data_IF_292534577279
#
_entry.id   IF_292534577279
#
_cell.length_a   1.000
_cell.length_b   1.000
_cell.length_c   1.000
_cell.angle_alpha   90.00
_cell.angle_beta   90.00
_cell.angle_gamma   90.00
#
_symmetry.space_group_name_H-M   'P 1'
#
loop_
_entity.id
_entity.type
_entity.pdbx_description
1 polymer ?
#
# COMPACT_ATOMS: atom_id res chain seq x y z
N UNK A 1 -64.21 -2.62 -27.05
CA UNK A 1 -63.26 -2.84 -28.23
C UNK A 1 -62.27 -2.11 -28.33
N UNK A 2 -61.21 -2.63 -29.21
CA UNK A 2 -60.11 -1.66 -29.35
C UNK A 2 -60.11 -0.76 -30.47
N UNK A 3 -59.63 0.11 -31.21
CA UNK A 3 -58.05 -0.82 -32.09
C UNK A 3 -57.51 0.55 -32.79
N UNK A 4 -56.20 0.67 -32.06
CA UNK A 4 -55.01 1.12 -32.98
C UNK A 4 -54.20 1.46 -32.51
N UNK A 5 -53.32 -0.16 -32.77
CA UNK A 5 -51.91 -0.59 -32.52
C UNK A 5 -50.88 0.50 -33.19
N UNK A 6 -49.42 0.30 -33.41
CA UNK A 6 -48.42 0.65 -33.82
C UNK A 6 -48.40 1.96 -34.80
N UNK A 7 -47.61 2.88 -34.08
CA UNK A 7 -46.58 3.73 -35.01
C UNK A 7 -45.68 4.77 -34.21
N UNK A 8 -44.29 4.74 -33.89
CA UNK A 8 -43.23 5.15 -33.21
C UNK A 8 -42.84 4.77 -31.89
N UNK A 9 -41.66 4.18 -31.28
CA UNK A 9 -40.37 4.17 -32.20
C UNK A 9 -39.62 3.56 -30.86
N UNK A 10 -38.50 2.55 -31.35
CA UNK A 10 -37.85 1.88 -31.21
C UNK A 10 -37.17 2.46 -29.51
N UNK A 11 -37.39 1.92 -28.67
CA UNK A 11 -35.85 2.62 -27.69
C UNK A 11 -34.69 1.36 -27.79
N UNK A 12 -33.93 2.33 -28.69
CA UNK A 12 -32.58 1.50 -28.77
C UNK A 12 -32.15 2.08 -27.71
N UNK A 13 -32.34 1.06 -26.36
CA UNK A 13 -31.90 1.32 -24.96
C UNK A 13 -30.11 1.02 -24.78
N UNK A 14 -29.36 1.90 -25.67
CA UNK A 14 -27.76 2.08 -25.96
C UNK A 14 -27.56 2.12 -24.10
N UNK A 15 -27.85 0.72 -23.37
CA UNK A 15 -27.20 0.65 -22.60
C UNK A 15 -25.58 0.72 -22.45
N UNK A 16 -24.64 2.06 -22.52
CA UNK A 16 -23.45 2.08 -22.30
C UNK A 16 -23.41 1.12 -21.01
N UNK A 17 -23.05 0.25 -20.83
CA UNK A 17 -22.61 -0.29 -19.49
C UNK A 17 -21.14 0.69 -19.41
N UNK A 18 -20.67 1.25 -19.01
CA UNK A 18 -19.74 1.92 -18.31
C UNK A 18 -19.08 1.09 -17.54
N UNK A 19 -18.27 0.32 -18.41
CA UNK A 19 -17.01 -0.44 -17.30
C UNK A 19 -15.98 0.88 -15.90
N UNK A 20 -16.94 0.58 -15.01
CA UNK A 20 -16.12 1.72 -14.32
C UNK A 20 -14.90 0.84 -14.08
N UNK A 21 -13.73 1.58 -13.98
CA UNK A 21 -12.38 1.20 -13.65
C UNK A 21 -12.54 0.58 -12.61
N UNK A 22 -12.30 -0.16 -11.78
CA UNK A 22 -11.57 -1.00 -10.72
C UNK A 22 -11.20 0.14 -9.63
N UNK A 23 -11.84 0.02 -8.23
CA UNK A 23 -10.91 1.05 -7.71
C UNK A 23 -9.59 0.40 -6.80
N UNK A 24 -9.28 1.23 -6.45
CA UNK A 24 -7.81 1.00 -5.99
C UNK A 24 -7.65 0.15 -4.37
N UNK A 25 -8.72 0.08 -3.69
CA UNK A 25 -8.86 -1.05 -2.46
C UNK A 25 -9.28 -2.23 -3.19
N UNK A 26 -10.00 -2.53 -4.79
CA UNK A 26 -10.43 -3.66 -5.08
C UNK A 26 -9.03 -4.38 -5.84
N UNK A 27 -7.93 -4.00 -6.10
CA UNK A 27 -6.83 -4.64 -6.72
C UNK A 27 -6.52 -6.03 -6.15
N UNK A 28 -6.05 -6.79 -7.65
CA UNK A 28 -5.53 -8.12 -7.56
C UNK A 28 -4.47 -8.52 -8.06
N UNK A 29 -3.68 -9.31 -8.17
CA UNK A 29 -2.76 -10.23 -7.75
C UNK A 29 -3.11 -10.60 -9.70
N UNK A 30 -1.78 -9.91 -10.52
CA UNK A 30 -1.97 -9.90 -12.00
C UNK A 30 -2.40 -8.45 -13.01
N UNK A 31 -3.59 -7.70 -11.37
CA UNK A 31 -3.82 -6.62 -12.08
C UNK A 31 -2.53 -5.21 -12.64
N UNK A 32 -2.96 -4.61 -13.67
CA UNK A 32 -2.06 -3.68 -14.14
C UNK A 32 -2.43 -2.39 -13.41
N UNK A 33 -1.35 -1.13 -12.99
CA UNK A 33 -1.91 0.10 -12.96
C UNK A 33 -0.62 1.11 -13.25
N UNK A 34 -1.11 1.99 -13.84
CA UNK A 34 -0.15 3.16 -13.63
C UNK A 34 0.02 4.03 -12.54
N UNK A 35 1.79 4.53 -12.25
CA UNK A 35 1.68 5.66 -11.68
C UNK A 35 3.44 6.03 -12.04
N UNK A 36 3.13 7.76 -11.72
CA UNK A 36 4.58 8.34 -12.34
C UNK A 36 5.02 7.85 -13.61
N UNK A 37 3.90 7.62 -14.31
CA UNK A 37 4.26 7.37 -15.89
C UNK A 37 5.08 6.08 -16.38
N UNK A 38 4.83 4.99 -15.22
CA UNK A 38 5.12 3.91 -15.07
C UNK A 38 3.76 2.65 -15.09
N UNK A 39 3.98 2.10 -15.97
CA UNK A 39 3.07 0.42 -15.72
C UNK A 39 2.97 -0.34 -14.31
N UNK A 40 2.70 -0.85 -13.12
CA UNK A 40 3.00 -1.73 -12.36
C UNK A 40 2.20 -2.37 -12.56
N UNK A 41 2.48 -4.19 -12.09
CA UNK A 41 2.28 -5.05 -11.95
C UNK A 41 1.69 -5.29 -10.73
N UNK A 42 0.68 -5.57 -9.90
CA UNK A 42 0.13 -6.40 -8.73
C UNK A 42 0.79 -7.07 -8.91
N UNK A 43 1.28 -8.10 -7.71
CA UNK A 43 2.24 -9.37 -8.01
C UNK A 43 1.64 -10.26 -6.52
N UNK A 44 1.66 -9.40 -5.56
CA UNK A 44 1.22 -9.95 -4.44
C UNK A 44 0.04 -9.16 -3.66
N UNK A 45 -0.60 -9.75 -2.78
CA UNK A 45 -1.68 -9.49 -1.85
C UNK A 45 -1.46 -9.93 -0.39
N UNK A 46 -1.34 -9.39 0.47
CA UNK A 46 -0.88 -9.44 2.41
C UNK A 46 -1.68 -8.59 2.91
N UNK A 47 -1.78 -9.40 4.53
CA UNK A 47 -3.14 -8.63 5.20
C UNK A 47 -2.71 -8.68 6.40
N UNK A 48 -2.62 -7.14 7.03
CA UNK A 48 -2.08 -6.70 7.97
C UNK A 48 -3.05 -6.70 9.19
N UNK A 49 -2.57 -7.22 10.65
CA UNK A 49 -3.65 -7.02 11.25
C UNK A 49 -2.77 -6.61 13.09
N UNK A 50 -2.50 -4.77 12.79
CA UNK A 50 -1.83 -4.26 13.77
C UNK A 50 -2.76 -4.46 15.47
N UNK A 51 -3.26 -5.25 16.37
CA UNK A 51 -3.78 -5.75 17.20
C UNK A 51 -5.12 -5.28 16.70
N UNK A 52 -6.03 -5.87 16.22
CA UNK A 52 -7.64 -5.48 15.51
C UNK A 52 -7.36 -4.43 14.34
N UNK A 53 -6.39 -3.63 13.88
CA UNK A 53 -6.62 -2.70 12.94
C UNK A 53 -6.22 -3.40 11.85
N UNK A 54 -7.24 -3.74 10.98
CA UNK A 54 -6.80 -4.84 9.49
C UNK A 54 -6.59 -3.56 8.47
N UNK A 55 -5.34 -3.75 7.54
CA UNK A 55 -5.19 -2.95 6.61
C UNK A 55 -4.83 -4.55 5.43
N UNK A 56 -4.75 -3.77 4.35
CA UNK A 56 -4.69 -4.49 2.59
C UNK A 56 -3.24 -4.08 2.17
N UNK A 57 -2.31 -4.53 1.92
CA UNK A 57 -0.84 -4.23 1.12
C UNK A 57 -1.01 -5.16 0.14
N UNK A 58 -0.40 -4.82 -1.36
CA UNK A 58 -0.18 -4.84 -2.32
C UNK A 58 1.53 -4.65 -2.58
N UNK A 59 1.98 -5.36 -3.58
CA UNK A 59 3.01 -5.29 -3.88
C UNK A 59 3.21 -4.97 -5.49
N UNK A 60 3.50 -3.89 -5.67
CA UNK A 60 3.75 -3.57 -7.27
C UNK A 60 5.08 -3.54 -7.83
N UNK A 61 4.99 -4.13 -8.89
CA UNK A 61 6.05 -4.27 -9.48
C UNK A 61 6.80 -3.75 -10.87
N UNK A 62 7.98 -2.99 -11.22
CA UNK A 62 8.25 -2.65 -12.43
C UNK A 62 9.56 -2.27 -12.63
N UNK A 63 10.05 -4.00 -13.87
CA UNK A 63 11.32 -4.59 -13.75
C UNK A 63 11.99 -5.09 -11.99
N UNK A 64 12.99 -4.14 -12.16
CA UNK A 64 13.48 -4.23 -10.40
C UNK A 64 13.24 -3.65 -9.71
N UNK A 65 12.04 -2.45 -10.01
CA UNK A 65 11.71 -1.47 -8.47
C UNK A 65 10.53 -2.38 -7.98
N UNK A 66 9.92 -1.89 -6.85
CA UNK A 66 8.83 -2.55 -6.32
C UNK A 66 8.20 -1.58 -5.19
N UNK A 67 7.14 -1.77 -4.98
CA UNK A 67 6.36 -0.62 -4.24
C UNK A 67 5.77 -1.52 -3.80
N UNK A 68 5.17 -1.05 -2.40
CA UNK A 68 3.91 -0.82 -1.42
C UNK A 68 2.85 -0.36 -1.39
N UNK A 69 2.08 -0.38 -2.07
CA UNK A 69 0.30 -0.15 -1.26
C UNK A 69 -0.33 -0.22 -0.41
N UNK A 70 -0.28 -0.28 0.66
CA UNK A 70 -1.20 -0.31 1.72
C UNK A 70 -2.32 0.39 2.35
N UNK A 71 -3.92 0.31 2.41
CA UNK A 71 -4.66 0.56 2.31
C UNK A 71 -5.20 0.07 3.65
N UNK A 72 -5.09 1.25 4.48
CA UNK A 72 -5.83 0.89 6.06
C UNK A 72 -7.52 1.58 6.33
N UNK A 73 -7.68 0.38 7.16
CA UNK A 73 -9.48 0.61 7.28
C UNK A 73 -10.09 1.61 8.23
N UNK A 74 -9.32 2.97 8.76
CA UNK A 74 -9.96 3.69 9.80
C UNK A 74 -10.83 4.62 9.44
N UNK A 75 -10.87 5.52 9.91
CA UNK A 75 -11.95 6.63 9.98
C UNK A 75 -11.59 7.51 8.57
N UNK A 76 -11.28 7.12 7.59
CA UNK A 76 -10.64 7.89 6.19
C UNK A 76 -10.27 7.68 5.20
N UNK A 77 -10.42 5.97 5.39
CA UNK A 77 -9.59 5.22 4.25
C UNK A 77 -8.53 5.77 3.83
N UNK A 78 -7.37 5.55 4.42
CA UNK A 78 -6.07 5.96 3.84
C UNK A 78 -5.30 5.11 2.77
N UNK A 79 -4.61 6.02 1.79
CA UNK A 79 -3.53 4.88 1.39
C UNK A 79 -2.21 5.30 1.24
N UNK A 80 -1.17 4.10 1.84
CA UNK A 80 0.43 4.51 1.96
C UNK A 80 1.22 4.02 1.15
N UNK A 81 1.95 4.54 0.28
CA UNK A 81 3.14 3.69 -0.83
C UNK A 81 4.25 4.22 -0.19
N UNK A 82 4.80 3.17 -0.48
CA UNK A 82 6.45 3.15 -0.26
C UNK A 82 7.16 1.99 -1.12
N UNK A 83 8.33 2.12 -0.65
CA UNK A 83 9.35 1.42 -1.68
C UNK A 83 10.30 1.33 -0.15
N UNK A 84 11.38 -0.20 -0.79
CA UNK A 84 12.35 -0.50 0.06
C UNK A 84 13.49 0.35 0.28
N UNK A 85 13.99 0.51 1.59
CA UNK A 85 15.43 1.26 1.96
C UNK A 85 16.35 0.54 2.58
N UNK A 86 17.57 1.45 2.27
CA UNK A 86 18.89 0.56 2.96
C UNK A 86 18.62 1.27 4.94
N UNK A 87 19.14 -0.07 5.36
CA UNK A 87 18.98 0.18 6.83
C UNK A 87 19.89 1.39 7.20
N UNK A 88 20.78 1.44 6.32
CA UNK A 88 21.57 2.19 6.80
C UNK A 88 21.57 3.86 6.47
N UNK A 89 20.41 3.74 5.73
CA UNK A 89 19.96 5.33 5.05
C UNK A 89 19.10 6.15 6.23
N UNK A 90 18.69 4.84 7.06
CA UNK A 90 18.13 5.48 8.32
C UNK A 90 18.80 5.72 9.65
N UNK A 91 19.38 6.90 10.44
CA UNK A 91 20.37 6.95 11.28
C UNK A 91 19.40 7.68 12.92
N UNK A 92 19.95 7.26 13.79
CA UNK A 92 19.17 7.93 14.96
C UNK A 92 20.32 8.17 16.08
N UNK A 93 20.51 8.89 16.81
CA UNK A 93 21.29 9.95 17.54
C UNK A 93 22.67 10.13 16.50
N UNK A 94 22.57 10.45 15.53
CA UNK A 94 23.56 10.51 14.40
C UNK A 94 24.39 9.22 14.25
N UNK A 95 23.78 8.16 14.51
CA UNK A 95 24.56 6.56 14.00
C UNK A 95 23.76 5.75 13.30
N UNK A 96 24.03 4.94 12.14
CA UNK A 96 23.39 4.70 11.69
C UNK A 96 22.17 3.74 12.42
N UNK A 97 20.96 3.19 12.10
CA UNK A 97 20.18 2.68 12.77
C UNK A 97 20.28 1.51 13.26
N UNK A 98 21.05 0.66 12.52
CA UNK A 98 21.62 -0.35 12.70
C UNK A 98 22.89 -0.76 14.11
N UNK A 99 23.18 0.06 14.12
CA UNK A 99 24.54 -0.09 15.62
C UNK A 99 23.33 0.75 16.71
N UNK A 100 22.00 1.45 16.48
CA UNK A 100 21.30 1.98 17.76
C UNK A 100 20.09 0.86 18.14
N UNK A 101 20.01 -0.41 17.16
CA UNK A 101 19.22 -1.29 17.58
C UNK A 101 19.60 -2.44 18.14
N UNK A 102 20.58 -2.15 19.17
CA UNK A 102 21.04 -2.78 20.24
C UNK A 102 20.50 -2.91 21.57
N UNK A 103 19.73 -2.12 22.09
CA UNK A 103 18.16 -1.77 22.44
C UNK A 103 16.92 -2.26 22.16
N UNK A 104 16.29 -2.55 23.09
CA UNK A 104 14.65 -3.30 22.53
C UNK A 104 13.71 -1.93 22.77
N UNK A 105 14.36 -0.83 22.59
CA UNK A 105 13.38 0.34 22.56
C UNK A 105 13.50 0.91 21.47
N UNK A 106 12.47 1.55 20.49
CA UNK A 106 12.76 2.86 19.80
C UNK A 106 13.00 3.92 20.15
N UNK A 107 14.14 4.60 19.31
CA UNK A 107 14.36 5.88 19.51
C UNK A 107 13.19 6.89 19.21
N UNK A 108 12.79 8.16 19.87
CA UNK A 108 11.91 9.06 19.25
C UNK A 108 12.02 9.39 18.29
N UNK A 109 12.74 9.62 17.59
CA UNK A 109 13.25 10.06 16.12
C UNK A 109 14.26 9.69 15.35
N UNK A 110 13.95 9.86 13.93
CA UNK A 110 15.01 9.58 13.41
C UNK A 110 15.54 10.15 12.02
N UNK A 111 16.07 9.76 11.65
CA UNK A 111 16.81 11.25 10.46
C UNK A 111 17.15 10.17 8.91
N UNK A 112 15.96 10.54 8.15
CA UNK A 112 16.33 9.61 6.74
C UNK A 112 16.12 11.14 5.45
N UNK A 113 17.20 11.15 4.80
CA UNK A 113 17.88 12.43 4.01
C UNK A 113 17.81 13.41 4.35
N UNK A 114 18.04 13.28 5.05
CA UNK A 114 18.41 15.13 6.36
C UNK A 114 17.17 15.37 6.78
N UNK A 115 15.88 14.50 6.58
CA UNK A 115 14.83 15.11 7.92
C UNK A 115 14.71 14.35 8.82
N UNK A 116 14.19 14.91 9.49
CA UNK A 116 13.93 14.30 10.83
C UNK A 116 12.58 13.79 11.06
N UNK A 117 11.95 12.37 11.54
CA UNK A 117 10.93 11.72 11.28
C UNK A 117 10.70 11.41 13.19
N UNK A 118 9.55 11.49 13.67
CA UNK A 118 9.20 11.41 15.04
C UNK A 118 8.21 10.22 14.94
N UNK A 119 8.58 9.19 15.84
CA UNK A 119 7.91 8.32 16.60
C UNK A 119 6.37 8.32 16.55
N UNK A 120 5.91 7.51 15.57
CA UNK A 120 4.40 8.00 15.83
C UNK A 120 3.81 6.57 16.10
N UNK A 121 4.13 5.72 15.76
CA UNK A 121 3.15 4.28 16.40
C UNK A 121 4.63 2.99 16.41
N UNK A 122 4.08 1.95 17.60
CA UNK A 122 4.66 1.04 17.64
C UNK A 122 4.15 0.04 17.78
N UNK A 123 4.08 -1.47 17.61
CA UNK A 123 3.49 -2.51 18.17
C UNK A 123 3.70 -3.51 17.19
N UNK A 124 3.40 -4.77 18.07
CA UNK A 124 3.28 -6.31 17.44
C UNK A 124 2.49 -5.97 16.27
N UNK A 125 2.57 -6.55 15.40
CA UNK A 125 1.41 -7.11 14.01
C UNK A 125 1.61 -8.30 13.64
N UNK A 126 0.45 -8.81 12.95
CA UNK A 126 0.92 -10.27 12.12
C UNK A 126 0.64 -9.85 10.41
N UNK A 127 1.69 -10.23 9.71
CA UNK A 127 1.32 -10.39 8.19
C UNK A 127 1.42 -11.25 7.66
N UNK A 128 0.06 -12.13 7.00
CA UNK A 128 -0.78 -13.01 6.43
C UNK A 128 -0.33 -12.77 4.76
N UNK A 129 0.25 -14.12 4.19
CA UNK A 129 0.41 -14.49 2.27
C UNK A 129 0.02 -15.47 2.44
N UNK A 130 0.11 -15.60 1.03
CA UNK A 130 -0.82 -16.89 0.94
C UNK A 130 -1.51 -17.78 1.84
N UNK A 131 -2.32 -17.55 2.73
CA UNK A 131 -2.73 -18.58 4.51
C UNK A 131 -1.46 -18.59 5.16
N UNK A 132 -0.58 -18.02 5.08
CA UNK A 132 1.10 -18.17 6.28
C UNK A 132 0.62 -16.94 6.92
N UNK A 133 0.74 -16.48 7.98
CA UNK A 133 0.75 -15.85 8.65
C UNK A 133 1.80 -15.42 9.88
N UNK A 134 2.38 -14.81 9.65
CA UNK A 134 3.78 -14.60 10.22
C UNK A 134 3.58 -13.18 11.47
N UNK A 135 4.47 -13.38 12.40
CA UNK A 135 4.46 -12.31 13.71
C UNK A 135 5.18 -11.42 13.43
N UNK A 136 5.16 -10.08 13.52
CA UNK A 136 6.08 -9.28 13.49
C UNK A 136 6.28 -7.94 14.51
N UNK A 137 6.99 -7.26 14.47
CA UNK A 137 7.25 -6.09 15.22
C UNK A 137 7.40 -4.73 14.45
N UNK A 138 7.01 -3.71 14.45
CA UNK A 138 7.11 -2.59 13.46
C UNK A 138 6.86 -1.33 14.50
N UNK A 139 7.70 -0.38 13.96
CA UNK A 139 7.81 0.95 14.16
C UNK A 139 7.91 2.08 12.98
N UNK A 140 7.03 3.00 12.72
CA UNK A 140 6.31 3.85 12.22
C UNK A 140 7.01 5.37 12.92
N UNK A 141 7.49 6.26 11.68
CA UNK A 141 8.21 7.41 12.08
C UNK A 141 7.19 8.30 10.99
N UNK A 142 7.34 9.61 11.57
CA UNK A 142 6.57 10.75 10.62
C UNK A 142 6.89 11.87 10.74
N UNK A 143 6.83 12.59 9.01
CA UNK A 143 6.91 13.82 8.70
C UNK A 143 5.77 14.42 8.11
N UNK A 144 4.90 15.02 8.35
CA UNK A 144 3.76 15.45 7.25
C UNK A 144 3.46 14.37 6.76
N UNK A 145 3.04 14.22 5.37
CA UNK A 145 2.53 13.24 4.43
C UNK A 145 3.77 11.87 4.19
N UNK A 146 5.04 12.25 4.77
CA UNK A 146 5.90 10.94 4.68
C UNK A 146 6.21 10.73 5.78
N UNK A 147 6.39 9.17 5.97
CA UNK A 147 6.86 7.77 6.95
C UNK A 147 8.14 7.22 6.48
N UNK A 148 8.65 6.51 7.85
CA UNK A 148 9.68 5.74 7.65
C UNK A 148 9.17 4.39 8.51
N UNK A 149 8.80 3.77 7.85
CA UNK A 149 8.45 2.46 8.62
C UNK A 149 9.57 1.11 8.43
N UNK A 150 9.74 0.23 9.52
CA UNK A 150 10.59 -0.52 9.60
C UNK A 150 9.58 -1.94 10.14
N UNK A 151 10.14 -2.90 9.71
CA UNK A 151 9.46 -3.96 10.28
C UNK A 151 10.60 -5.35 11.11
N UNK A 152 10.04 -6.22 11.53
CA UNK A 152 11.49 -7.57 12.21
C UNK A 152 10.51 -8.68 11.89
N UNK A 153 10.81 -9.24 11.70
CA UNK A 153 9.72 -10.86 11.73
C UNK A 153 10.79 -11.67 12.64
N UNK A 154 10.37 -12.19 13.93
CA UNK A 154 10.72 -13.08 14.50
C UNK A 154 12.66 -12.58 15.08
N UNK A 155 13.36 -13.24 14.74
CA UNK A 155 14.81 -12.64 14.97
C UNK A 155 15.59 -12.07 13.59
N UNK A 156 14.65 -12.05 12.56
CA UNK A 156 15.31 -11.10 11.17
C UNK A 156 16.41 -9.93 11.63
N UNK A 157 17.28 -9.60 10.66
CA UNK A 157 16.71 -8.13 10.41
C UNK A 157 15.76 -7.40 10.30
N UNK A 158 15.66 -6.04 10.49
CA UNK A 158 14.96 -5.30 10.17
C UNK A 158 14.72 -4.77 8.72
N UNK A 159 13.79 -4.83 8.25
CA UNK A 159 13.34 -3.97 6.94
C UNK A 159 12.98 -2.79 6.97
N UNK A 160 13.05 -1.99 6.09
CA UNK A 160 13.05 -0.70 6.28
C UNK A 160 12.46 -0.03 5.06
N UNK A 161 11.48 0.81 5.53
CA UNK A 161 10.53 1.21 4.19
C UNK A 161 10.43 2.54 3.98
N UNK A 162 10.44 3.68 3.37
CA UNK A 162 9.94 5.29 3.51
C UNK A 162 9.23 5.17 2.10
N UNK A 163 7.62 6.04 2.13
CA UNK A 163 6.79 6.25 2.13
C UNK A 163 5.89 7.43 2.47
N UNK A 164 5.09 7.64 1.71
CA UNK A 164 4.11 8.89 2.03
C UNK A 164 2.52 8.46 1.97
N UNK A 165 1.58 8.94 2.64
CA UNK A 165 0.13 9.36 1.71
C UNK A 165 0.17 9.86 0.22
N UNK A 166 -1.06 8.46 -0.16
CA UNK A 166 -0.73 9.02 -1.58
C UNK A 166 -2.87 8.77 -1.62
N UNK A 167 -3.63 9.57 -2.88
CA UNK A 167 -4.61 9.55 -2.92
C UNK A 167 -4.95 8.72 -4.32
N UNK A 168 -6.16 8.15 -4.53
CA UNK A 168 -6.54 6.98 -5.07
C UNK A 168 -6.57 7.60 -6.86
N UNK A 169 -6.68 9.24 -7.12
CA UNK A 169 -6.41 9.87 -8.46
C UNK A 169 -5.05 9.92 -8.68
N UNK A 170 -3.67 9.71 -8.22
CA UNK A 170 -2.65 9.97 -8.48
C UNK A 170 -2.56 8.28 -9.19
N UNK A 171 -2.84 7.23 -9.66
CA UNK A 171 -3.16 5.87 -9.86
C UNK A 171 -3.71 6.36 -10.96
N UNK A 172 -3.27 6.04 -12.57
CA UNK A 172 -4.51 5.53 -13.88
C UNK A 172 -4.45 4.33 -13.97
N UNK A 173 -5.20 4.07 -15.58
CA UNK A 173 -5.11 3.09 -16.19
C UNK A 173 -5.31 1.08 -15.26
N UNK A 174 -5.47 1.53 -14.38
CA UNK A 174 -6.10 0.46 -13.26
C UNK A 174 -6.82 -0.52 -14.21
N UNK A 175 -6.01 -1.99 -14.60
CA UNK A 175 -6.68 -2.97 -15.15
C UNK A 175 -6.60 -4.25 -14.62
N UNK A 176 -7.48 -4.94 -15.21
CA UNK A 176 -7.47 -6.49 -14.89
C UNK A 176 -6.24 -7.21 -15.53
N UNK A 177 -6.04 -8.06 -14.99
CA UNK A 177 -4.94 -9.07 -16.43
C UNK A 177 -5.70 -9.32 -17.65
N UNK A 178 -5.62 -8.97 -18.85
CA UNK A 178 -6.07 -9.16 -19.58
C UNK A 178 -6.11 -10.90 -19.88
N UNK A 179 -7.54 -11.78 -19.56
CA UNK A 179 -7.57 -13.19 -19.83
C UNK A 179 -6.49 -13.71 -21.04
N UNK A 180 -5.46 -14.54 -20.82
CA UNK A 180 -4.56 -15.13 -21.81
C UNK A 180 -5.46 -16.37 -22.35
#
# INVERSE_FOLDING_TARGET
MGFFDSLFGSSDDSSDESVDDPSLDELREGYMLDYEMRTWEVTKHAKYDYEGWPADEWTLENNDDLLFLEYEYDDGDVFLLSEPADITDVTADGESFRVVLRDSEPPGTVMHDGTEYVLAEEGPATRTVDNRTNKLRYWVYEHGDDFVALERYGSSDWNVYVGREVEPYEFDNILPRASS
#
